data_IF_933850802275
#
_entry.id   IF_933850802275
#
_cell.length_a   1.000
_cell.length_b   1.000
_cell.length_c   1.000
_cell.angle_alpha   90.00
_cell.angle_beta   90.00
_cell.angle_gamma   90.00
#
_symmetry.space_group_name_H-M   'P 1'
#
loop_
_entity.id
_entity.type
_entity.pdbx_description
1 polymer ?
#
# COMPACT_ATOMS: atom_id res chain seq x y z
N UNK A 1 -7.82 -34.32 71.91
CA UNK A 1 -7.63 -34.57 70.62
C UNK A 1 -9.01 -34.20 69.60
N UNK A 2 -8.37 -32.16 70.11
CA UNK A 2 -9.09 -31.38 69.40
C UNK A 2 -8.34 -30.24 68.37
N UNK A 3 -7.32 -30.57 68.00
CA UNK A 3 -5.89 -29.37 68.04
C UNK A 3 -6.09 -29.75 66.38
N UNK A 4 -6.11 -31.29 66.09
CA UNK A 4 -5.41 -31.88 64.98
C UNK A 4 -6.63 -31.77 63.98
N UNK A 5 -8.08 -31.52 64.16
CA UNK A 5 -8.99 -31.26 62.85
C UNK A 5 -8.92 -29.81 62.76
N UNK A 6 -8.51 -28.78 63.58
CA UNK A 6 -8.81 -27.62 62.57
C UNK A 6 -7.46 -27.11 62.20
N UNK A 7 -6.32 -27.90 61.52
CA UNK A 7 -5.45 -27.55 60.97
C UNK A 7 -5.88 -27.88 59.61
N UNK A 8 -6.56 -29.25 59.57
CA UNK A 8 -6.56 -29.77 57.81
C UNK A 8 -8.57 -29.22 57.23
N UNK A 9 -8.67 -28.58 58.11
CA UNK A 9 -9.79 -28.01 57.32
C UNK A 9 -9.27 -26.33 56.88
N UNK A 10 -8.42 -25.87 58.09
CA UNK A 10 -7.82 -24.56 57.17
C UNK A 10 -6.89 -25.16 56.21
N UNK A 11 -6.32 -26.00 55.88
CA UNK A 11 -6.14 -26.58 54.44
C UNK A 11 -6.84 -26.58 53.46
N UNK A 12 -7.68 -27.01 53.36
CA UNK A 12 -9.15 -27.50 52.70
C UNK A 12 -9.60 -26.23 52.48
N UNK A 13 -9.73 -25.04 53.16
CA UNK A 13 -10.01 -23.81 52.98
C UNK A 13 -9.52 -23.18 52.22
N UNK A 14 -7.92 -23.25 52.18
CA UNK A 14 -6.93 -22.53 51.88
C UNK A 14 -6.49 -22.75 50.46
N UNK A 15 -7.07 -24.69 50.26
CA UNK A 15 -6.81 -25.03 48.58
C UNK A 15 -8.20 -24.46 47.79
N UNK A 16 -9.36 -24.34 48.29
CA UNK A 16 -10.31 -23.55 47.72
C UNK A 16 -10.84 -22.70 47.50
N UNK A 17 -9.70 -21.07 48.39
CA UNK A 17 -9.46 -19.90 48.08
C UNK A 17 -7.76 -19.87 46.97
N UNK A 18 -7.25 -21.00 46.47
CA UNK A 18 -6.22 -20.95 45.98
C UNK A 18 -6.90 -21.26 44.53
N UNK A 19 -7.86 -21.94 44.78
CA UNK A 19 -8.48 -22.27 42.93
C UNK A 19 -9.59 -21.48 42.39
N UNK A 20 -9.98 -20.70 42.73
CA UNK A 20 -10.79 -19.16 42.96
C UNK A 20 -9.77 -17.65 42.69
N UNK A 21 -8.84 -18.08 42.84
CA UNK A 21 -7.10 -16.99 41.27
C UNK A 21 -6.78 -17.66 40.58
N UNK A 22 -7.41 -18.50 39.66
CA UNK A 22 -6.78 -18.60 38.50
C UNK A 22 -8.04 -19.38 37.89
N UNK A 23 -8.75 -17.98 37.16
CA UNK A 23 -9.94 -18.01 35.83
C UNK A 23 -9.99 -17.17 36.05
N UNK A 24 -9.99 -15.69 35.76
CA UNK A 24 -10.61 -14.72 34.97
C UNK A 24 -9.44 -13.76 33.97
N UNK A 25 -7.84 -14.11 33.58
CA UNK A 25 -7.39 -13.15 32.75
C UNK A 25 -7.12 -13.48 31.34
N UNK A 26 -8.52 -13.74 30.81
CA UNK A 26 -8.60 -14.13 29.14
C UNK A 26 -9.67 -14.09 28.68
N UNK A 27 -10.60 -12.83 28.60
CA UNK A 27 -12.14 -12.91 27.99
C UNK A 27 -12.48 -11.17 27.66
N UNK A 28 -11.28 -10.30 27.51
CA UNK A 28 -11.95 -8.88 26.81
C UNK A 28 -10.54 -8.48 25.90
N UNK A 29 -9.66 -9.20 25.09
CA UNK A 29 -9.38 -8.48 24.01
C UNK A 29 -10.39 -8.80 22.62
N UNK A 30 -11.24 -8.56 22.97
CA UNK A 30 -12.47 -8.45 21.46
C UNK A 30 -12.43 -7.57 20.87
N UNK A 31 -11.25 -7.81 20.04
CA UNK A 31 -11.04 -6.51 18.90
C UNK A 31 -11.87 -5.45 19.04
N UNK A 32 -10.60 -4.30 20.20
CA UNK A 32 -10.50 -3.09 19.38
C UNK A 32 -9.55 -2.93 18.45
N UNK A 33 -10.06 -3.44 17.24
CA UNK A 33 -9.38 -2.05 16.22
C UNK A 33 -8.89 -0.99 16.53
N UNK A 34 -7.64 -0.70 16.84
CA UNK A 34 -6.99 0.73 17.29
C UNK A 34 -7.39 1.44 15.67
N UNK A 35 -7.87 2.06 15.47
CA UNK A 35 -7.98 3.52 14.66
C UNK A 35 -6.75 4.37 15.37
N UNK A 36 -5.66 4.11 15.56
CA UNK A 36 -4.41 4.29 15.88
C UNK A 36 -3.71 5.26 14.77
N UNK A 37 -3.82 6.86 14.92
CA UNK A 37 -3.55 6.85 13.09
C UNK A 37 -1.78 7.01 13.55
N UNK A 38 -1.39 6.28 12.27
CA UNK A 38 -0.24 5.55 12.47
C UNK A 38 0.69 7.15 12.42
N UNK A 39 2.14 6.72 13.73
CA UNK A 39 2.99 7.74 13.69
C UNK A 39 3.68 7.74 12.65
N UNK A 40 4.01 8.87 12.41
CA UNK A 40 4.90 9.17 11.31
C UNK A 40 6.33 7.92 10.91
N UNK A 41 6.60 8.21 12.08
CA UNK A 41 7.95 6.88 12.26
C UNK A 41 7.64 5.92 11.94
N UNK A 42 5.87 5.18 11.81
CA UNK A 42 5.72 3.80 11.36
C UNK A 42 5.65 3.65 9.62
N UNK A 43 5.75 5.21 9.13
CA UNK A 43 5.56 5.37 7.51
C UNK A 43 6.81 4.58 6.65
N UNK A 44 8.02 4.06 7.05
CA UNK A 44 9.13 3.62 6.80
C UNK A 44 8.26 2.18 6.42
N UNK A 45 9.25 1.33 5.12
CA UNK A 45 8.87 0.52 4.46
C UNK A 45 9.94 -0.55 4.08
N UNK A 46 9.92 -1.94 3.89
CA UNK A 46 10.81 -2.27 3.60
C UNK A 46 10.13 -3.64 2.48
N UNK A 47 11.10 -3.99 1.62
CA UNK A 47 11.13 -4.60 0.59
C UNK A 47 11.94 -5.55 0.64
N UNK A 48 11.71 -6.93 -0.05
CA UNK A 48 12.83 -7.77 -0.17
C UNK A 48 13.02 -8.58 -1.44
N UNK A 49 13.92 -8.62 -2.16
CA UNK A 49 13.97 -9.66 -3.12
C UNK A 49 15.21 -10.41 -3.40
N UNK A 50 14.64 -11.86 -3.48
CA UNK A 50 15.42 -13.09 -3.93
C UNK A 50 16.19 -13.43 -5.10
N UNK A 51 17.45 -13.22 -5.35
CA UNK A 51 18.55 -13.47 -6.12
C UNK A 51 19.14 -14.66 -5.95
N UNK A 52 19.29 -15.65 -7.51
CA UNK A 52 19.76 -16.87 -7.41
C UNK A 52 21.37 -16.75 -6.98
N UNK A 53 21.63 -17.57 -5.95
CA UNK A 53 23.48 -17.70 -6.03
C UNK A 53 24.08 -19.31 -6.68
N UNK A 54 24.94 -19.20 -7.24
CA UNK A 54 25.50 -20.66 -7.21
C UNK A 54 25.93 -21.89 -6.05
N UNK A 55 25.62 -21.31 -5.23
CA UNK A 55 25.78 -21.94 -3.97
C UNK A 55 24.19 -22.65 -3.76
N UNK A 56 23.44 -23.44 -2.45
CA UNK A 56 22.71 -23.64 -2.25
C UNK A 56 21.97 -22.67 -1.18
N UNK A 57 21.97 -21.43 -1.29
CA UNK A 57 21.89 -20.43 -0.70
C UNK A 57 21.13 -19.31 -1.32
N UNK A 58 20.07 -18.63 -0.95
CA UNK A 58 19.38 -17.82 -1.38
C UNK A 58 20.13 -16.51 -1.18
N UNK A 59 20.39 -15.35 -2.09
CA UNK A 59 20.41 -14.07 -1.44
C UNK A 59 19.44 -13.30 -1.62
N UNK A 60 18.75 -12.73 -0.21
CA UNK A 60 17.33 -12.04 0.03
C UNK A 60 18.73 -10.30 0.04
N UNK A 61 18.24 -9.57 -0.97
CA UNK A 61 18.38 -8.28 -0.84
C UNK A 61 16.92 -7.62 -0.18
N UNK A 62 17.68 -6.80 0.69
CA UNK A 62 16.06 -5.94 1.63
C UNK A 62 16.82 -4.52 1.67
N UNK A 63 15.68 -3.76 0.87
CA UNK A 63 15.83 -2.23 1.47
C UNK A 63 15.01 -1.49 2.03
N UNK A 64 15.08 -0.95 3.08
CA UNK A 64 14.51 -0.03 4.01
C UNK A 64 14.32 1.36 3.38
N UNK A 65 13.42 1.49 3.07
CA UNK A 65 12.60 3.23 2.85
C UNK A 65 12.56 3.79 3.40
N UNK A 66 12.93 5.23 4.28
CA UNK A 66 12.38 5.96 5.10
C UNK A 66 11.97 7.31 4.40
N UNK A 67 11.30 7.81 4.47
CA UNK A 67 10.20 8.97 3.97
C UNK A 67 11.25 10.11 4.93
N UNK A 68 11.47 11.43 4.90
CA UNK A 68 11.32 11.98 5.25
C UNK A 68 10.36 12.52 6.10
N UNK A 69 9.06 12.06 6.39
CA UNK A 69 8.56 12.65 7.22
C UNK A 69 7.78 11.89 8.08
N UNK A 70 8.88 10.61 7.94
CA UNK A 70 9.10 9.60 9.11
C UNK A 70 9.99 10.33 10.17
N UNK A 71 11.15 11.14 9.58
CA UNK A 71 11.88 11.82 10.21
C UNK A 71 11.62 13.56 11.09
N UNK A 72 12.22 13.90 12.18
CA UNK A 72 12.21 14.62 13.21
C UNK A 72 13.17 15.64 12.41
N UNK A 73 13.15 16.27 11.65
CA UNK A 73 14.03 17.57 11.22
C UNK A 73 13.91 18.45 11.63
N UNK A 74 15.49 18.82 12.71
CA UNK A 74 15.50 20.41 13.26
C UNK A 74 15.93 21.56 12.38
N UNK A 75 16.13 22.75 12.84
CA UNK A 75 16.79 24.16 11.89
C UNK A 75 18.12 23.85 12.49
N UNK A 76 18.63 23.74 12.29
CA UNK A 76 20.52 24.16 12.08
C UNK A 76 20.85 25.14 10.93
N UNK A 77 21.15 26.31 11.99
CA UNK A 77 21.35 27.60 10.84
C UNK A 77 20.30 27.62 9.91
N UNK A 78 21.18 27.95 8.54
CA UNK A 78 20.39 27.83 7.30
C UNK A 78 19.49 26.82 6.97
N UNK A 79 19.82 25.65 7.46
CA UNK A 79 19.45 24.27 6.82
C UNK A 79 18.48 23.54 8.19
N UNK A 80 17.88 22.34 7.65
CA UNK A 80 17.33 21.30 8.23
C UNK A 80 18.02 20.27 8.18
N UNK A 81 18.20 19.15 9.74
CA UNK A 81 18.98 18.15 9.49
C UNK A 81 17.96 17.66 10.48
N UNK A 82 18.07 16.02 10.27
CA UNK A 82 17.59 14.64 10.73
C UNK A 82 18.33 13.86 10.87
N UNK A 83 18.61 13.02 12.15
CA UNK A 83 19.90 11.98 12.90
C UNK A 83 19.17 10.87 12.80
N UNK A 84 18.98 9.22 12.48
CA UNK A 84 18.41 8.05 12.53
C UNK A 84 19.26 7.30 12.84
N UNK A 85 18.53 6.36 13.39
CA UNK A 85 19.34 5.02 13.22
C UNK A 85 18.17 3.80 13.14
N UNK A 86 18.75 2.49 11.87
CA UNK A 86 17.58 1.67 11.83
C UNK A 86 18.54 0.36 11.12
N UNK A 87 17.41 -0.35 11.46
CA UNK A 87 18.22 -1.94 11.17
C UNK A 87 17.24 -2.80 10.51
N UNK A 88 18.00 -3.84 9.89
CA UNK A 88 17.49 -4.63 9.28
C UNK A 88 17.47 -6.31 9.73
N UNK A 89 16.68 -6.97 10.43
CA UNK A 89 17.39 -8.33 10.58
C UNK A 89 15.94 -9.09 9.93
N UNK A 90 16.86 -10.64 10.16
CA UNK A 90 15.62 -11.67 9.51
C UNK A 90 15.48 -12.20 10.77
N UNK A 91 14.08 -13.38 10.84
CA UNK A 91 13.80 -14.20 11.87
C UNK A 91 13.40 -15.25 10.83
N UNK A 92 13.50 -16.51 11.34
CA UNK A 92 13.23 -18.10 11.24
C UNK A 92 11.90 -18.04 11.40
N UNK A 93 11.33 -18.95 11.01
CA UNK A 93 9.64 -19.63 11.54
C UNK A 93 9.13 -19.53 12.82
N UNK A 94 10.70 -20.39 13.56
CA UNK A 94 10.54 -20.02 15.62
C UNK A 94 10.61 -18.95 15.74
N UNK A 95 10.86 -17.64 15.13
CA UNK A 95 11.36 -16.82 15.59
C UNK A 95 12.63 -16.24 16.06
N UNK A 96 13.63 -16.89 16.03
CA UNK A 96 14.82 -16.66 16.12
C UNK A 96 15.44 -15.71 15.20
N UNK A 97 16.39 -14.67 15.69
CA UNK A 97 16.73 -14.00 15.09
C UNK A 97 17.68 -14.40 14.36
N UNK A 98 18.02 -14.40 12.68
CA UNK A 98 19.24 -15.19 11.93
C UNK A 98 20.49 -14.47 12.29
N UNK A 99 20.30 -13.09 11.66
CA UNK A 99 21.19 -11.99 11.31
C UNK A 99 20.18 -10.39 11.72
N UNK A 100 21.26 -9.47 11.26
CA UNK A 100 20.98 -8.01 11.60
C UNK A 100 22.22 -7.39 11.59
N UNK A 101 21.76 -6.68 10.23
CA UNK A 101 22.85 -5.38 9.68
C UNK A 101 21.92 -3.81 10.34
N UNK A 102 22.63 -3.07 11.05
CA UNK A 102 22.53 -1.94 11.32
C UNK A 102 23.39 -0.50 10.82
N UNK A 103 22.26 0.77 10.61
CA UNK A 103 22.59 1.77 9.96
C UNK A 103 22.92 2.80 10.59
N UNK A 104 23.21 3.97 10.25
CA UNK A 104 23.18 5.25 11.37
C UNK A 104 23.65 6.23 10.26
N UNK A 105 22.78 7.44 9.91
CA UNK A 105 22.76 8.51 9.15
C UNK A 105 22.33 9.76 9.68
N UNK A 106 22.55 10.73 9.01
CA UNK A 106 21.83 12.25 9.15
C UNK A 106 21.56 12.58 7.70
N UNK A 107 20.05 13.26 7.55
CA UNK A 107 19.83 13.98 6.17
C UNK A 107 20.12 15.03 6.74
N UNK A 108 20.54 16.41 5.48
CA UNK A 108 20.47 17.56 5.40
C UNK A 108 19.86 18.37 4.21
N UNK A 109 18.86 18.98 4.29
CA UNK A 109 18.08 19.65 3.71
C UNK A 109 18.36 20.91 3.63
N UNK A 110 18.30 22.03 2.65
CA UNK A 110 18.35 23.45 2.70
C UNK A 110 17.06 24.14 2.57
N UNK A 111 15.80 23.49 2.99
CA UNK A 111 14.42 23.92 2.69
C UNK A 111 13.98 23.26 3.58
N UNK A 112 12.81 24.01 4.57
CA UNK A 112 11.27 23.42 5.26
C UNK A 112 10.78 22.89 3.93
N UNK A 113 10.25 22.91 2.80
CA UNK A 113 9.45 22.45 2.13
C UNK A 113 10.10 20.46 1.62
N UNK A 114 11.34 20.83 1.50
CA UNK A 114 12.24 19.38 1.53
C UNK A 114 11.48 18.25 2.83
N UNK A 115 11.64 18.60 4.00
CA UNK A 115 11.66 17.76 5.06
C UNK A 115 10.15 17.89 5.04
N UNK A 116 8.70 18.23 4.86
CA UNK A 116 7.43 17.33 4.31
C UNK A 116 7.29 17.09 2.95
N UNK A 117 8.54 16.90 2.03
CA UNK A 117 8.32 16.28 0.77
C UNK A 117 8.03 15.14 0.71
N UNK A 118 6.57 14.36 0.15
CA UNK A 118 6.70 13.06 0.10
C UNK A 118 6.62 11.73 -0.93
N UNK A 119 7.99 12.82 -1.32
CA UNK A 119 8.65 11.65 -2.43
C UNK A 119 10.06 11.29 -1.65
N UNK A 120 10.60 12.46 -1.00
CA UNK A 120 12.30 12.12 -0.81
C UNK A 120 12.27 11.19 0.53
N UNK A 121 13.14 10.48 0.51
CA UNK A 121 13.81 9.36 1.07
C UNK A 121 15.06 8.72 1.52
N UNK A 122 15.39 8.32 2.85
CA UNK A 122 16.63 7.61 2.64
C UNK A 122 16.48 6.25 2.07
N UNK A 123 17.36 5.38 1.56
CA UNK A 123 17.25 4.13 1.14
C UNK A 123 18.66 3.30 2.23
N UNK A 124 18.15 2.39 2.93
CA UNK A 124 19.12 1.46 3.10
C UNK A 124 19.26 0.23 2.57
N UNK A 125 20.29 -0.72 2.48
CA UNK A 125 20.21 -1.72 1.89
C UNK A 125 20.75 -3.04 3.20
N UNK A 126 20.20 -3.95 2.74
CA UNK A 126 20.78 -5.24 3.93
C UNK A 126 20.92 -6.00 2.92
N UNK A 127 21.57 -7.35 2.75
CA UNK A 127 21.92 -8.72 2.10
C UNK A 127 22.21 -9.73 3.24
N UNK A 128 21.10 -10.81 2.99
CA UNK A 128 21.22 -11.58 4.17
C UNK A 128 21.18 -13.37 3.16
N UNK A 129 22.41 -14.33 3.01
CA UNK A 129 21.98 -15.58 2.63
C UNK A 129 21.64 -16.69 3.43
N UNK A 130 20.36 -17.01 2.65
CA UNK A 130 19.60 -18.07 3.47
C UNK A 130 18.74 -18.93 2.89
N UNK A 131 18.07 -20.02 3.34
CA UNK A 131 17.67 -21.33 2.51
C UNK A 131 16.37 -20.93 2.25
N UNK A 132 15.41 -22.03 1.43
CA UNK A 132 14.23 -21.66 1.16
C UNK A 132 12.98 -22.08 1.99
N UNK A 133 12.81 -21.19 2.86
CA UNK A 133 11.89 -21.54 3.62
C UNK A 133 10.93 -20.02 4.22
N UNK A 134 10.19 -19.90 5.15
CA UNK A 134 9.47 -18.80 5.36
C UNK A 134 10.59 -17.90 5.92
N UNK A 135 10.21 -16.46 6.49
CA UNK A 135 11.53 -15.28 7.13
C UNK A 135 9.53 -14.35 7.32
N UNK A 136 10.54 -14.00 8.81
CA UNK A 136 9.65 -12.65 9.01
C UNK A 136 11.51 -11.65 9.09
N UNK A 137 11.35 -11.03 8.11
CA UNK A 137 11.83 -9.54 8.14
C UNK A 137 11.60 -8.57 8.87
N UNK A 138 12.20 -8.24 9.86
CA UNK A 138 11.67 -7.05 11.08
C UNK A 138 12.69 -6.10 10.84
N UNK A 139 12.58 -4.48 10.58
CA UNK A 139 12.82 -3.48 10.31
C UNK A 139 12.88 -2.30 11.54
N UNK A 140 13.48 -1.86 12.15
CA UNK A 140 13.27 -1.04 13.22
C UNK A 140 14.28 0.11 12.65
N UNK A 141 13.00 1.43 12.89
CA UNK A 141 13.76 3.21 13.37
C UNK A 141 13.63 3.71 14.18
N UNK A 142 14.41 4.74 14.72
CA UNK A 142 14.82 5.17 15.72
C UNK A 142 14.95 6.56 15.13
N UNK A 143 13.79 7.61 15.22
CA UNK A 143 14.38 8.74 15.11
C UNK A 143 15.55 9.66 16.11
N UNK A 144 16.71 9.90 15.94
CA UNK A 144 17.81 10.16 16.66
C UNK A 144 17.51 11.65 17.82
N UNK A 145 16.86 12.49 17.34
CA UNK A 145 16.10 13.46 18.46
C UNK A 145 15.04 13.16 19.03
N UNK A 146 14.45 12.95 18.86
CA UNK A 146 12.68 12.30 19.31
C UNK A 146 12.90 11.03 20.30
N UNK A 147 14.20 10.41 19.68
CA UNK A 147 14.02 8.72 20.19
C UNK A 147 12.71 7.85 19.83
N UNK A 148 12.11 8.36 19.00
CA UNK A 148 10.57 7.55 18.89
C UNK A 148 11.23 6.27 17.94
N UNK A 149 10.66 5.10 18.02
CA UNK A 149 11.10 3.91 17.80
C UNK A 149 9.69 3.45 16.42
N UNK A 150 9.72 3.09 15.75
CA UNK A 150 8.94 2.46 14.28
C UNK A 150 9.32 0.89 14.11
N UNK A 151 8.62 0.25 14.16
CA UNK A 151 8.89 -0.96 13.89
C UNK A 151 8.45 -1.71 13.10
N UNK A 152 8.65 -2.40 11.47
CA UNK A 152 7.61 -3.01 10.74
C UNK A 152 8.47 -4.46 10.50
N UNK A 153 7.23 -5.71 10.19
CA UNK A 153 7.71 -6.77 10.05
C UNK A 153 6.75 -7.02 8.59
N UNK A 154 7.73 -8.00 8.06
CA UNK A 154 7.07 -8.33 6.38
C UNK A 154 7.40 -9.73 6.26
N UNK A 155 6.61 -11.11 6.34
CA UNK A 155 6.61 -12.16 5.86
C UNK A 155 7.05 -12.34 4.65
N UNK A 156 8.10 -13.41 4.60
CA UNK A 156 8.98 -13.33 3.28
C UNK A 156 8.41 -14.76 3.04
N UNK A 157 8.10 -15.40 2.27
CA UNK A 157 8.22 -16.70 1.58
C UNK A 157 9.07 -17.10 0.84
N UNK A 158 10.44 -18.22 0.76
CA UNK A 158 11.33 -18.44 -0.08
C UNK A 158 10.96 -19.69 -0.39
N UNK A 159 10.11 -20.65 -0.30
CA UNK A 159 9.82 -21.92 -0.41
C UNK A 159 9.93 -22.24 -1.87
N UNK A 160 10.54 -23.55 -1.99
CA UNK A 160 11.06 -23.93 -3.75
C UNK A 160 11.77 -23.08 -4.24
N UNK A 161 12.34 -22.13 -3.90
CA UNK A 161 13.62 -21.71 -4.83
C UNK A 161 14.63 -22.20 -4.51
N UNK A 162 15.05 -22.78 -4.18
CA UNK A 162 16.17 -23.91 -4.12
C UNK A 162 15.92 -25.32 -5.00
N UNK A 163 14.99 -25.17 -5.67
CA UNK A 163 14.48 -26.55 -6.64
C UNK A 163 15.47 -26.27 -7.58
N UNK A 164 15.91 -27.86 -8.03
CA UNK A 164 16.65 -27.87 -9.48
C UNK A 164 16.52 -26.81 -10.86
N UNK A 165 15.10 -26.61 -10.88
CA UNK A 165 15.09 -25.45 -11.87
C UNK A 165 13.48 -24.94 -11.33
N UNK A 166 13.78 -23.64 -11.33
CA UNK A 166 12.63 -22.20 -10.49
C UNK A 166 13.07 -21.19 -11.07
N UNK A 167 12.41 -20.48 -11.15
CA UNK A 167 12.14 -18.88 -11.06
C UNK A 167 12.09 -17.87 -9.87
N UNK A 168 12.66 -17.22 -9.83
CA UNK A 168 12.82 -16.35 -8.27
C UNK A 168 12.34 -14.79 -9.04
N UNK A 169 11.24 -15.03 -7.87
CA UNK A 169 10.27 -13.19 -8.22
C UNK A 169 10.94 -12.32 -9.25
N UNK A 170 10.53 -11.98 -10.37
CA UNK A 170 11.01 -11.20 -11.02
C UNK A 170 10.66 -9.66 -10.65
N UNK A 171 11.08 -8.44 -10.92
CA UNK A 171 11.46 -6.84 -10.59
C UNK A 171 11.56 -6.11 -11.76
N UNK A 172 11.02 -5.27 -11.99
CA UNK A 172 11.48 -3.93 -12.45
C UNK A 172 12.91 -3.58 -11.71
N UNK A 173 13.71 -3.02 -12.33
CA UNK A 173 14.63 -2.28 -12.11
C UNK A 173 14.64 -0.84 -12.13
N UNK A 174 14.87 0.23 -11.13
CA UNK A 174 14.79 1.45 -11.51
C UNK A 174 16.35 2.11 -11.39
N UNK A 175 16.37 3.61 -11.17
CA UNK A 175 17.02 4.57 -10.47
C UNK A 175 16.97 5.42 -9.35
N UNK A 176 17.86 4.92 -8.75
CA UNK A 176 18.14 5.64 -7.17
C UNK A 176 20.34 5.88 -7.29
N UNK A 177 20.24 7.13 -7.05
CA UNK A 177 21.74 6.98 -6.63
C UNK A 177 22.65 6.42 -5.48
N UNK A 178 23.42 5.51 -5.83
CA UNK A 178 24.37 4.87 -4.93
C UNK A 178 24.45 3.38 -5.32
N UNK A 179 24.97 2.79 -4.81
CA UNK A 179 25.46 1.24 -4.85
C UNK A 179 24.62 0.05 -4.56
N UNK A 180 23.70 -0.24 -4.73
CA UNK A 180 22.29 -1.22 -4.51
C UNK A 180 22.07 -3.09 -5.08
N UNK A 181 23.39 -3.18 -4.81
CA UNK A 181 23.56 -4.39 -5.46
C UNK A 181 23.23 -4.92 -7.02
N UNK A 182 23.20 -4.50 -7.67
CA UNK A 182 23.25 -4.38 -9.27
C UNK A 182 24.10 -3.12 -9.70
N UNK A 183 24.31 -2.80 -10.73
CA UNK A 183 24.56 -1.50 -11.61
C UNK A 183 24.87 -0.32 -10.71
N UNK A 184 25.62 0.29 -11.31
CA UNK A 184 25.95 1.69 -10.10
C UNK A 184 24.54 2.58 -10.42
N UNK A 185 23.95 3.18 -8.98
CA UNK A 185 22.47 3.99 -9.42
C UNK A 185 21.21 2.65 -9.75
N UNK A 186 21.44 1.59 -9.99
CA UNK A 186 20.18 1.22 -10.08
C UNK A 186 20.00 0.40 -8.71
N UNK A 187 18.17 0.08 -8.79
CA UNK A 187 17.82 -0.44 -7.39
C UNK A 187 16.60 -0.67 -7.89
N UNK A 188 16.25 -2.16 -7.28
CA UNK A 188 14.95 -2.88 -7.47
C UNK A 188 13.28 -1.29 -7.38
N UNK A 189 12.55 -1.47 -8.13
CA UNK A 189 11.52 -0.67 -8.29
C UNK A 189 10.43 -1.12 -7.13
N UNK A 190 10.68 -0.27 -5.63
CA UNK A 190 10.10 -0.47 -4.46
C UNK A 190 8.84 -0.60 -4.66
N UNK A 191 7.92 -0.14 -5.23
CA UNK A 191 6.40 0.14 -5.09
C UNK A 191 5.98 -0.64 -6.79
N UNK A 192 4.78 -0.47 -6.43
CA UNK A 192 3.98 -1.41 -7.98
C UNK A 192 3.64 -0.32 -8.76
N UNK A 193 3.49 1.26 -8.42
CA UNK A 193 2.94 1.65 -9.06
C UNK A 193 4.25 2.33 -9.57
N UNK A 194 4.18 2.88 -11.08
CA UNK A 194 4.94 2.98 -12.00
C UNK A 194 5.01 4.35 -12.54
N UNK A 195 5.71 5.33 -12.66
CA UNK A 195 5.30 6.56 -13.29
C UNK A 195 5.12 6.16 -15.18
N UNK A 196 4.19 6.73 -15.39
CA UNK A 196 3.53 6.45 -17.23
C UNK A 196 4.31 7.24 -17.75
N UNK A 197 5.58 8.04 -17.34
CA UNK A 197 6.78 8.90 -17.78
C UNK A 197 7.49 7.87 -18.75
N UNK A 198 8.17 6.26 -17.56
CA UNK A 198 8.86 5.46 -17.50
C UNK A 198 7.81 4.43 -18.98
N UNK A 199 8.57 4.61 -20.07
CA UNK A 199 9.04 4.28 -21.26
C UNK A 199 9.10 2.25 -21.60
N UNK A 200 10.33 2.49 -20.88
CA UNK A 200 11.17 1.34 -20.67
C UNK A 200 11.04 0.64 -19.18
N UNK A 201 10.52 -0.56 -18.96
CA UNK A 201 10.58 -1.50 -17.87
C UNK A 201 11.69 -2.39 -17.83
N UNK A 202 13.00 -1.79 -17.58
CA UNK A 202 13.68 -3.21 -17.27
C UNK A 202 13.49 -4.23 -16.29
N UNK A 203 13.38 -5.43 -16.30
CA UNK A 203 12.85 -6.16 -15.86
C UNK A 203 14.12 -7.48 -15.51
N UNK A 204 14.12 -7.51 -14.57
CA UNK A 204 15.43 -8.41 -14.04
C UNK A 204 14.75 -9.87 -13.64
N UNK A 205 15.70 -11.16 -14.41
CA UNK A 205 15.05 -12.27 -13.88
C UNK A 205 16.21 -13.39 -13.40
N UNK A 206 15.93 -14.13 -12.89
CA UNK A 206 17.01 -15.07 -11.88
C UNK A 206 16.42 -16.29 -11.74
N UNK A 207 17.01 -17.35 -11.97
CA UNK A 207 16.49 -18.86 -11.46
C UNK A 207 17.71 -19.98 -11.20
N UNK A 208 17.04 -20.54 -10.89
CA UNK A 208 18.27 -22.01 -10.94
C UNK A 208 17.74 -23.39 -12.62
N UNK A 209 18.56 -23.61 -13.40
CA UNK A 209 18.57 -24.26 -14.17
C UNK A 209 19.94 -25.34 -14.48
N UNK A 210 19.37 -26.21 -14.97
CA UNK A 210 20.44 -27.31 -15.10
C UNK A 210 21.41 -26.71 -16.22
N UNK A 211 22.49 -27.00 -16.59
CA UNK A 211 23.53 -26.84 -17.47
C UNK A 211 23.00 -27.53 -18.76
N UNK A 212 22.76 -26.38 -19.95
CA UNK A 212 22.39 -26.77 -21.24
C UNK A 212 21.15 -25.82 -21.68
N UNK A 213 20.31 -26.17 -22.61
CA UNK A 213 19.88 -25.22 -22.74
C UNK A 213 18.12 -25.27 -22.39
N UNK A 214 17.22 -24.15 -22.38
CA UNK A 214 16.43 -23.38 -21.55
C UNK A 214 15.33 -22.08 -22.47
N UNK A 215 14.44 -22.04 -22.22
CA UNK A 215 13.67 -21.03 -23.02
C UNK A 215 12.69 -20.74 -21.63
N UNK A 216 12.99 -19.13 -21.64
CA UNK A 216 12.05 -17.90 -20.83
C UNK A 216 11.14 -17.21 -21.54
N UNK A 217 9.90 -17.81 -21.42
CA UNK A 217 8.81 -16.77 -22.24
C UNK A 217 8.07 -15.16 -21.63
N UNK A 218 8.39 -14.29 -21.62
CA UNK A 218 7.77 -13.06 -20.85
C UNK A 218 6.50 -12.87 -21.61
N UNK A 219 5.44 -12.57 -20.65
CA UNK A 219 3.67 -12.00 -21.62
C UNK A 219 3.60 -11.13 -20.56
N UNK A 220 3.40 -9.88 -21.40
CA UNK A 220 2.62 -8.86 -20.36
C UNK A 220 0.97 -8.65 -20.88
N UNK A 221 -0.05 -8.16 -20.14
CA UNK A 221 -1.41 -8.64 -20.31
C UNK A 221 -1.78 -6.87 -19.05
N UNK A 222 -2.71 -6.19 -20.17
CA UNK A 222 -3.58 -5.11 -19.53
C UNK A 222 -4.71 -5.84 -18.43
N UNK A 223 -5.31 -5.00 -18.09
CA UNK A 223 -6.74 -5.55 -16.87
C UNK A 223 -7.73 -6.69 -17.92
N UNK A 224 -7.47 -6.27 -19.05
CA UNK A 224 -8.73 -7.00 -19.29
C UNK A 224 -8.14 -8.32 -20.37
N UNK A 225 -6.92 -9.02 -19.79
CA UNK A 225 -6.50 -10.17 -20.12
C UNK A 225 -5.69 -10.12 -21.75
N UNK A 226 -5.40 -8.71 -22.15
CA UNK A 226 -5.05 -8.97 -23.89
C UNK A 226 -3.84 -8.22 -23.28
N UNK A 227 -3.06 -9.49 -24.12
CA UNK A 227 -1.62 -9.38 -24.52
C UNK A 227 -1.24 -8.28 -25.20
N UNK A 228 -0.46 -6.91 -24.96
CA UNK A 228 0.20 -6.17 -25.50
C UNK A 228 1.96 -5.94 -25.79
N UNK A 229 2.11 -6.96 -25.00
CA UNK A 229 3.94 -7.38 -24.93
C UNK A 229 4.06 -9.15 -25.27
N UNK A 230 4.83 -9.54 -25.56
CA UNK A 230 5.80 -10.48 -25.28
C UNK A 230 6.68 -11.04 -25.97
N UNK A 231 7.94 -11.63 -25.17
CA UNK A 231 8.79 -12.13 -25.79
C UNK A 231 9.46 -13.50 -25.50
N UNK A 232 9.76 -13.84 -26.22
CA UNK A 232 10.52 -14.96 -25.99
C UNK A 232 12.27 -15.67 -26.56
N UNK A 233 12.75 -16.27 -25.22
CA UNK A 233 14.01 -16.04 -25.31
C UNK A 233 14.32 -17.54 -25.37
N UNK A 234 15.14 -17.91 -26.41
CA UNK A 234 16.08 -19.36 -26.31
C UNK A 234 17.51 -19.19 -25.90
N UNK A 235 18.04 -19.38 -24.62
CA UNK A 235 19.25 -19.81 -23.81
C UNK A 235 19.95 -20.81 -23.19
N UNK A 236 21.40 -20.93 -22.97
CA UNK A 236 22.21 -21.63 -22.81
C UNK A 236 23.05 -21.36 -21.66
N UNK A 237 23.09 -22.17 -20.46
CA UNK A 237 24.12 -21.64 -19.44
C UNK A 237 25.02 -23.28 -19.57
N UNK A 238 26.19 -22.72 -18.70
CA UNK A 238 27.01 -24.13 -18.18
C UNK A 238 26.85 -23.99 -16.70
N UNK A 239 26.39 -23.19 -16.37
CA UNK A 239 26.18 -22.81 -14.77
C UNK A 239 24.63 -23.43 -14.44
N UNK A 240 24.78 -23.91 -13.41
CA UNK A 240 23.36 -24.17 -12.30
C UNK A 240 22.03 -22.81 -12.10
N UNK A 241 22.54 -21.60 -13.13
CA UNK A 241 21.86 -20.64 -12.80
C UNK A 241 21.65 -19.83 -13.81
N UNK A 242 20.94 -18.43 -13.88
CA UNK A 242 20.92 -18.09 -14.87
C UNK A 242 20.01 -16.66 -14.35
N UNK A 243 20.36 -15.34 -14.86
CA UNK A 243 20.74 -14.16 -14.59
C UNK A 243 20.21 -13.57 -16.02
N UNK A 244 18.97 -12.78 -16.32
CA UNK A 244 18.49 -12.00 -17.45
C UNK A 244 18.64 -10.69 -17.07
N UNK A 245 18.00 -9.31 -17.83
CA UNK A 245 17.87 -8.07 -17.91
C UNK A 245 17.02 -7.59 -19.74
N UNK A 246 15.76 -8.22 -18.99
CA UNK A 246 14.44 -8.10 -20.70
C UNK A 246 14.04 -6.14 -20.45
N UNK A 247 14.15 -5.73 -21.64
CA UNK A 247 13.17 -4.52 -21.69
C UNK A 247 11.98 -4.69 -22.22
N UNK A 248 10.82 -4.04 -21.44
CA UNK A 248 9.37 -4.14 -21.29
C UNK A 248 9.37 -3.03 -22.29
N UNK A 249 9.60 -2.10 -23.63
CA UNK A 249 8.93 -1.10 -24.27
C UNK A 249 8.16 -0.76 -24.61
N UNK A 250 6.90 -1.54 -23.82
CA UNK A 250 5.54 -1.18 -24.72
C UNK A 250 5.01 -1.14 -23.20
N UNK A 251 3.69 -0.21 -23.12
CA UNK A 251 2.73 -0.23 -21.97
C UNK A 251 0.92 -0.26 -22.30
N UNK A 252 0.67 -0.45 -21.77
CA UNK A 252 -1.12 -0.55 -22.22
C UNK A 252 -1.71 0.60 -22.53
N UNK A 253 -2.45 0.92 -23.00
CA UNK A 253 -2.85 2.28 -23.43
C UNK A 253 -4.08 2.59 -22.85
N UNK A 254 -4.81 1.33 -22.45
CA UNK A 254 -5.92 1.56 -21.98
C UNK A 254 -6.11 0.74 -20.53
N UNK A 255 -6.52 0.68 -19.35
CA UNK A 255 -6.26 0.03 -18.23
C UNK A 255 -5.27 0.07 -17.50
N UNK A 256 -4.91 1.13 -16.08
CA UNK A 256 -3.78 1.44 -16.02
C UNK A 256 -2.56 0.14 -15.59
N UNK A 257 -3.06 -0.74 -15.18
CA UNK A 257 -2.20 -2.01 -14.77
C UNK A 257 -1.66 -2.89 -16.11
N UNK A 258 -0.61 -3.87 -15.78
CA UNK A 258 0.10 -4.46 -16.04
C UNK A 258 0.74 -5.96 -15.57
N UNK A 259 0.01 -7.08 -15.92
CA UNK A 259 0.65 -7.93 -15.33
C UNK A 259 1.60 -8.89 -16.42
N UNK A 260 2.58 -9.05 -15.56
CA UNK A 260 3.57 -9.75 -16.65
C UNK A 260 4.11 -11.12 -15.81
N UNK A 261 4.12 -12.05 -16.67
CA UNK A 261 3.81 -13.45 -16.26
C UNK A 261 5.71 -13.85 -16.97
N UNK A 262 6.07 -14.40 -16.59
CA UNK A 262 7.34 -15.16 -16.84
C UNK A 262 7.49 -16.68 -16.81
N UNK A 263 7.65 -17.30 -17.27
CA UNK A 263 7.55 -18.69 -17.61
C UNK A 263 8.82 -19.59 -18.15
N UNK A 264 9.71 -20.16 -17.34
CA UNK A 264 10.79 -21.03 -17.61
C UNK A 264 10.67 -22.27 -17.96
N UNK A 265 11.16 -22.68 -19.15
CA UNK A 265 11.16 -24.12 -19.54
C UNK A 265 12.28 -24.79 -20.22
N UNK A 266 12.26 -26.10 -19.07
CA UNK A 266 13.60 -26.47 -19.90
C UNK A 266 13.46 -27.81 -19.54
N UNK A 267 13.49 -28.78 -20.53
CA UNK A 267 13.16 -30.43 -20.59
C UNK A 267 11.37 -30.07 -20.63
N UNK A 268 10.94 -31.30 -19.82
CA UNK A 268 9.25 -31.42 -19.12
C UNK A 268 9.41 -30.61 -18.18
N UNK A 269 10.23 -29.82 -16.98
CA UNK A 269 9.68 -28.87 -16.29
C UNK A 269 9.47 -27.24 -16.58
N UNK A 270 8.61 -26.98 -16.53
CA UNK A 270 8.29 -25.61 -16.29
C UNK A 270 8.14 -25.15 -14.75
N UNK A 271 7.87 -23.73 -14.60
CA UNK A 271 8.03 -23.12 -13.52
C UNK A 271 7.33 -21.33 -14.20
N UNK A 272 6.40 -20.79 -13.05
CA UNK A 272 5.92 -19.34 -13.71
C UNK A 272 5.78 -18.61 -12.76
N UNK A 273 6.33 -17.13 -12.74
CA UNK A 273 5.82 -16.45 -12.16
C UNK A 273 5.78 -15.16 -12.68
N UNK A 274 5.03 -14.65 -12.01
CA UNK A 274 3.94 -13.22 -11.86
C UNK A 274 4.33 -12.07 -11.30
N UNK A 275 4.40 -10.80 -11.48
CA UNK A 275 4.05 -9.58 -11.42
C UNK A 275 3.45 -8.66 -12.02
N UNK A 276 2.41 -7.47 -10.82
CA UNK A 276 1.45 -7.08 -11.45
C UNK A 276 1.97 -5.13 -10.91
N UNK A 277 1.45 -4.36 -12.01
CA UNK A 277 1.95 -3.12 -11.92
C UNK A 277 1.04 -2.60 -12.45
N UNK A 278 1.46 -0.94 -11.91
CA UNK A 278 0.46 0.17 -11.96
C UNK A 278 0.87 1.28 -12.37
N UNK A 279 0.37 1.66 -13.72
CA UNK A 279 0.79 2.80 -14.26
C UNK A 279 0.08 4.02 -13.74
N UNK A 280 0.39 5.03 -12.65
CA UNK A 280 0.36 5.94 -12.44
C UNK A 280 1.12 7.24 -13.77
N UNK A 281 -0.25 7.87 -14.30
CA UNK A 281 -0.26 9.70 -14.67
C UNK A 281 -0.43 10.75 -13.97
N UNK A 282 0.72 11.39 -13.68
CA UNK A 282 0.69 12.57 -13.06
C UNK A 282 -0.71 13.40 -13.41
N UNK A 283 -1.00 13.85 -12.41
CA UNK A 283 -2.59 15.11 -12.59
C UNK A 283 -3.12 13.38 -12.18
N UNK A 284 -3.01 12.25 -12.48
CA UNK A 284 -4.43 11.13 -11.60
C UNK A 284 -4.02 10.92 -10.13
N UNK A 285 -5.76 10.79 -9.18
CA UNK A 285 -5.46 10.75 -7.86
C UNK A 285 -5.07 8.77 -7.60
N UNK A 286 -4.36 8.61 -6.44
CA UNK A 286 -3.89 7.86 -6.43
C UNK A 286 -5.35 6.54 -5.91
N UNK A 287 -6.64 7.29 -5.72
CA UNK A 287 -7.71 6.00 -5.65
C UNK A 287 -8.62 6.23 -6.68
N UNK A 288 -7.82 6.84 -8.13
CA UNK A 288 -8.69 6.56 -9.11
C UNK A 288 -8.06 5.01 -9.76
N UNK A 289 -8.75 4.36 -10.13
CA UNK A 289 -8.20 2.89 -11.04
C UNK A 289 -9.06 2.87 -12.39
N UNK A 290 -9.89 3.91 -12.85
CA UNK A 290 -10.48 3.54 -14.06
C UNK A 290 -11.16 5.15 -13.90
N UNK A 291 -10.38 5.78 -15.44
CA UNK A 291 -10.92 6.79 -15.79
C UNK A 291 -12.24 7.09 -15.67
N UNK A 292 -12.76 6.50 -16.95
CA UNK A 292 -14.02 6.42 -16.91
C UNK A 292 -14.93 6.64 -16.38
N UNK A 293 -15.09 6.02 -14.92
CA UNK A 293 -15.95 5.77 -13.76
C UNK A 293 -15.23 6.91 -12.89
N UNK A 294 -14.10 7.79 -12.87
CA UNK A 294 -13.80 8.69 -12.14
C UNK A 294 -14.33 10.08 -12.88
N UNK A 295 -14.56 9.94 -13.78
CA UNK A 295 -15.10 11.16 -14.78
C UNK A 295 -16.63 11.06 -14.65
N UNK A 296 -17.70 9.81 -13.90
CA UNK A 296 -18.80 9.65 -13.22
C UNK A 296 -18.94 10.11 -11.82
N UNK A 297 -18.50 9.92 -11.55
CA UNK A 297 -17.94 10.42 -9.99
C UNK A 297 -17.85 11.86 -10.22
N UNK A 298 -17.30 12.36 -10.97
CA UNK A 298 -16.76 13.98 -11.18
C UNK A 298 -18.15 14.96 -10.92
N UNK A 299 -19.54 14.30 -10.95
CA UNK A 299 -20.92 14.55 -11.23
C UNK A 299 -20.95 15.58 -9.87
N UNK A 300 -20.20 15.33 -8.71
CA UNK A 300 -20.58 16.23 -7.73
C UNK A 300 -19.86 17.71 -7.55
N UNK A 301 -18.73 17.84 -8.73
CA UNK A 301 -17.43 18.70 -8.99
C UNK A 301 -17.91 19.47 -10.00
N UNK A 302 -18.42 19.29 -11.36
CA UNK A 302 -18.24 19.54 -12.75
C UNK A 302 -19.98 20.46 -12.73
N UNK A 303 -19.68 21.34 -14.11
CA UNK A 303 -20.98 22.02 -13.90
C UNK A 303 -21.82 20.98 -15.02
N UNK A 304 -23.03 21.50 -15.23
CA UNK A 304 -24.04 20.86 -16.44
C UNK A 304 -23.68 20.98 -17.57
N UNK A 305 -22.57 21.90 -17.92
CA UNK A 305 -22.13 21.77 -19.29
C UNK A 305 -21.04 21.24 -19.55
N UNK A 306 -20.12 21.28 -18.44
CA UNK A 306 -19.02 20.15 -18.43
C UNK A 306 -19.57 19.05 -18.40
N UNK A 307 -20.74 18.26 -17.60
CA UNK A 307 -20.91 16.91 -17.17
C UNK A 307 -21.32 16.59 -18.96
N UNK A 308 -22.25 17.55 -19.66
CA UNK A 308 -22.32 17.31 -21.13
C UNK A 308 -21.59 17.28 -22.02
N UNK A 309 -20.36 17.57 -21.89
CA UNK A 309 -19.48 17.88 -22.69
C UNK A 309 -18.61 16.12 -22.57
N UNK A 310 -18.52 16.41 -21.39
CA UNK A 310 -18.34 14.71 -20.79
C UNK A 310 -18.35 13.34 -21.58
N UNK A 311 -20.17 13.34 -21.29
CA UNK A 311 -20.85 12.28 -21.09
C UNK A 311 -20.90 12.30 -23.37
N UNK A 312 -20.85 13.03 -23.69
CA UNK A 312 -21.15 13.66 -25.68
C UNK A 312 -19.67 12.91 -26.41
N UNK A 313 -18.63 13.09 -25.47
CA UNK A 313 -17.47 12.94 -26.13
C UNK A 313 -16.90 11.08 -26.08
N UNK A 314 -16.06 10.68 -27.39
CA UNK A 314 -15.71 9.36 -27.76
C UNK A 314 -14.77 9.42 -26.78
N UNK A 315 -14.88 7.89 -26.18
CA UNK A 315 -13.87 7.21 -24.89
C UNK A 315 -12.73 7.74 -25.00
N UNK A 316 -11.82 7.80 -26.73
CA UNK A 316 -10.47 8.32 -26.76
C UNK A 316 -10.38 9.93 -25.81
N UNK A 317 -11.30 11.02 -26.16
CA UNK A 317 -11.19 11.82 -26.07
C UNK A 317 -11.57 12.37 -24.48
N UNK A 318 -12.57 11.61 -23.65
CA UNK A 318 -12.75 11.22 -22.31
C UNK A 318 -11.93 11.53 -21.20
N UNK A 319 -10.37 10.84 -21.79
CA UNK A 319 -9.14 11.24 -20.58
C UNK A 319 -8.43 12.31 -20.74
N UNK A 320 -8.45 12.59 -22.16
CA UNK A 320 -7.95 14.31 -21.86
C UNK A 320 -9.01 15.45 -21.82
N UNK A 321 -10.01 15.14 -21.44
CA UNK A 321 -10.84 15.96 -20.99
C UNK A 321 -10.87 15.81 -19.65
N UNK A 322 -10.68 15.43 -18.79
CA UNK A 322 -10.61 14.44 -17.22
C UNK A 322 -9.30 15.27 -17.15
N UNK A 323 -8.11 15.60 -17.43
CA UNK A 323 -6.72 15.42 -17.38
C UNK A 323 -6.28 17.33 -17.27
N UNK A 324 -7.72 17.73 -18.58
CA UNK A 324 -7.65 18.85 -18.71
C UNK A 324 -9.21 19.59 -17.72
N UNK A 325 -9.26 19.22 -17.20
CA UNK A 325 -10.46 19.57 -15.75
C UNK A 325 -9.68 19.64 -14.37
N UNK A 326 -8.86 18.81 -14.31
CA UNK A 326 -7.97 18.82 -12.99
C UNK A 326 -7.33 19.56 -12.96
N UNK A 327 -6.43 19.92 -14.33
CA UNK A 327 -5.30 20.94 -14.26
C UNK A 327 -5.50 22.12 -14.30
N UNK A 328 -6.49 22.32 -14.88
CA UNK A 328 -7.83 23.82 -14.93
C UNK A 328 -8.27 23.81 -12.97
N UNK A 329 -7.84 23.17 -12.55
CA UNK A 329 -8.75 23.41 -10.82
C UNK A 329 -7.43 22.94 -10.05
N UNK A 330 -5.98 23.03 -10.51
CA UNK A 330 -5.02 22.47 -9.57
C UNK A 330 -4.57 23.60 -8.77
N UNK A 331 -5.04 23.35 -6.93
CA UNK A 331 -4.17 24.59 -6.57
C UNK A 331 -2.99 24.86 -6.29
N UNK A 332 -2.14 24.14 -6.98
CA UNK A 332 -0.78 24.14 -6.52
C UNK A 332 -0.07 23.38 -7.99
N UNK A 333 -0.22 24.34 -8.98
CA UNK A 333 0.22 24.04 -10.19
C UNK A 333 1.95 24.06 -10.39
N UNK A 334 2.39 22.65 -10.78
CA UNK A 334 4.27 22.73 -10.40
C UNK A 334 4.15 20.91 -9.42
N UNK A 335 3.39 21.02 -8.49
CA UNK A 335 3.87 19.57 -7.91
C UNK A 335 3.37 18.22 -8.66
N UNK A 336 3.49 17.34 -8.50
CA UNK A 336 3.34 15.96 -9.27
C UNK A 336 1.95 15.61 -9.02
N UNK A 337 1.05 16.25 -8.25
CA UNK A 337 0.50 15.81 -7.67
C UNK A 337 -0.97 16.81 -7.63
N UNK A 338 -2.38 16.98 -8.18
CA UNK A 338 -2.95 17.98 -7.31
C UNK A 338 -4.19 17.40 -6.18
N UNK A 339 -4.05 18.31 -5.20
CA UNK A 339 -4.53 17.96 -3.73
C UNK A 339 -5.80 17.97 -3.85
N UNK A 340 -6.45 19.03 -4.72
CA UNK A 340 -7.90 18.90 -4.97
C UNK A 340 -8.66 17.66 -5.20
N UNK A 341 -7.91 17.10 -6.56
CA UNK A 341 -8.26 16.10 -6.82
C UNK A 341 -7.85 14.67 -5.93
N UNK A 342 -6.58 14.39 -5.53
CA UNK A 342 -6.81 13.66 -4.20
C UNK A 342 -7.47 13.90 -3.37
N UNK A 343 -7.92 14.91 -2.83
CA UNK A 343 -9.29 14.60 -1.38
C UNK A 343 -10.56 14.39 -2.27
N UNK A 344 -11.17 15.18 -3.41
CA UNK A 344 -12.05 14.95 -3.69
C UNK A 344 -12.06 13.14 -4.00
N UNK A 345 -11.08 12.58 -4.68
CA UNK A 345 -11.00 10.86 -4.91
C UNK A 345 -11.35 10.47 -3.24
N UNK A 346 -10.36 10.91 -2.79
CA UNK A 346 -9.84 10.11 -1.54
C UNK A 346 -11.86 9.91 -0.66
N UNK A 347 -12.15 11.00 -0.50
CA UNK A 347 -13.72 11.00 -0.36
C UNK A 347 -15.08 10.63 -0.84
N UNK A 348 -14.69 9.57 -2.56
CA UNK A 348 -14.76 9.01 -3.35
C UNK A 348 -14.74 7.88 -2.65
N UNK A 349 -13.61 7.42 -2.36
CA UNK A 349 -13.45 6.22 -1.74
C UNK A 349 -13.81 5.72 -0.96
N UNK A 350 -13.77 6.37 0.29
CA UNK A 350 -14.65 6.73 1.72
C UNK A 350 -15.60 6.48 1.55
N UNK A 351 -16.55 6.89 0.82
CA UNK A 351 -17.77 6.97 0.42
C UNK A 351 -18.31 5.74 -0.18
N UNK A 352 -17.69 5.10 -0.68
CA UNK A 352 -17.66 3.74 -1.40
C UNK A 352 -17.16 2.53 -0.28
N UNK A 353 -16.14 2.80 0.42
CA UNK A 353 -16.60 2.26 1.48
C UNK A 353 -17.01 1.93 2.90
N UNK A 354 -17.64 3.02 3.05
CA UNK A 354 -18.87 3.34 3.88
C UNK A 354 -20.04 3.19 3.93
N UNK A 355 -20.49 3.86 2.85
CA UNK A 355 -22.11 3.68 2.17
C UNK A 355 -22.62 3.30 1.26
N UNK A 356 -22.26 2.37 1.08
CA UNK A 356 -22.10 1.29 -0.37
C UNK A 356 -23.50 0.45 0.31
N UNK A 357 -24.28 0.70 -0.92
CA UNK A 357 -25.47 -0.58 -0.21
C UNK A 357 -25.69 -1.65 -1.66
N UNK A 358 -27.33 -1.12 -2.18
CA UNK A 358 -27.95 -1.78 -3.15
C UNK A 358 -26.80 -0.83 -4.81
N UNK A 359 -26.46 0.44 -4.49
CA UNK A 359 -25.60 1.27 -5.40
C UNK A 359 -24.08 1.60 -4.06
N UNK A 360 -23.49 1.87 -5.46
CA UNK A 360 -22.12 2.22 -5.23
C UNK A 360 -22.32 3.71 -4.18
N UNK A 361 -21.04 3.87 -3.05
CA UNK A 361 -21.69 4.19 -2.07
C UNK A 361 -21.39 5.71 -2.38
N UNK A 362 -20.37 6.24 -3.79
CA UNK A 362 -20.59 7.91 -3.94
C UNK A 362 -21.62 8.47 -4.55
N UNK A 363 -23.29 7.15 -4.80
CA UNK A 363 -24.24 7.71 -5.59
C UNK A 363 -25.23 7.56 -4.56
N UNK A 364 -24.78 7.16 -2.40
CA UNK A 364 -26.34 7.84 -2.37
C UNK A 364 -25.96 8.74 -1.56
N UNK A 365 -26.87 9.32 -0.28
CA UNK A 365 -26.86 10.62 0.32
C UNK A 365 -26.06 10.39 1.07
N UNK A 366 -25.49 9.77 1.93
CA UNK A 366 -24.91 9.69 2.82
C UNK A 366 -23.23 9.96 1.52
N UNK A 367 -22.68 9.24 1.09
CA UNK A 367 -21.90 9.55 0.10
C UNK A 367 -21.87 11.19 -0.45
N UNK A 368 -22.68 11.05 -0.89
CA UNK A 368 -23.19 12.73 -1.75
C UNK A 368 -22.34 13.47 -0.60
N UNK A 369 -23.03 13.81 0.31
CA UNK A 369 -22.95 14.91 1.31
C UNK A 369 -21.55 14.97 2.15
N UNK A 370 -20.98 13.67 2.49
CA UNK A 370 -19.25 13.42 3.07
C UNK A 370 -17.95 13.61 0.95
N UNK A 371 -18.81 13.62 0.10
CA UNK A 371 -18.21 14.12 -0.91
C UNK A 371 -18.00 15.88 -0.71
N UNK A 372 -19.14 16.21 -0.81
CA UNK A 372 -19.19 18.03 -1.17
C UNK A 372 -18.72 18.69 0.54
N UNK A 373 -18.70 18.02 1.39
CA UNK A 373 -18.45 18.84 2.56
C UNK A 373 -17.33 17.97 3.26
N UNK A 374 -16.95 16.78 3.15
CA UNK A 374 -15.77 16.17 4.10
C UNK A 374 -16.27 15.30 5.41
N UNK A 375 -15.65 14.60 6.40
CA UNK A 375 -15.85 14.49 7.65
C UNK A 375 -17.04 15.98 8.15
N UNK A 376 -17.85 15.06 8.96
CA UNK A 376 -18.69 16.15 9.74
C UNK A 376 -18.27 16.56 10.87
N UNK A 377 -18.44 17.49 11.87
CA UNK A 377 -17.94 17.81 13.24
C UNK A 377 -18.25 17.12 14.03
N UNK A 378 -19.96 16.27 13.49
CA UNK A 378 -20.18 15.80 14.67
C UNK A 378 -21.33 15.00 14.25
N UNK A 379 -21.62 13.88 14.65
CA UNK A 379 -22.47 12.78 14.78
C UNK A 379 -23.36 12.29 15.60
N UNK A 380 -24.95 12.58 15.48
CA UNK A 380 -25.94 12.31 16.09
C UNK A 380 -26.43 10.88 15.82
N UNK A 381 -26.65 9.88 16.07
CA UNK A 381 -27.20 8.78 15.81
C UNK A 381 -29.24 9.10 17.01
N UNK A 382 -30.09 8.80 16.53
CA UNK A 382 -30.90 8.92 17.31
C UNK A 382 -32.22 7.43 16.26
N UNK A 383 -32.82 7.04 17.69
CA UNK A 383 -33.83 5.82 17.29
C UNK A 383 -35.08 6.12 17.52
N UNK A 384 -36.00 5.96 16.50
CA UNK A 384 -37.38 6.31 16.77
C UNK A 384 -37.95 5.22 18.16
N UNK A 385 -39.64 5.67 18.23
CA UNK A 385 -39.85 4.88 19.32
C UNK A 385 -40.04 3.66 18.87
N UNK A 386 -39.66 3.44 17.46
CA UNK A 386 -39.78 1.62 17.39
C UNK A 386 -38.73 1.41 16.84
N UNK A 387 -37.86 0.71 17.06
CA UNK A 387 -36.41 0.34 16.91
C UNK A 387 -36.00 0.46 15.18
N UNK A 388 -37.04 0.15 14.82
CA UNK A 388 -36.78 -0.12 13.24
C UNK A 388 -36.60 1.43 12.16
N UNK A 389 -36.92 2.60 12.91
CA UNK A 389 -36.27 4.07 12.20
C UNK A 389 -34.82 4.47 13.35
N UNK A 390 -34.29 4.26 12.22
CA UNK A 390 -32.92 5.23 12.43
C UNK A 390 -32.52 6.52 11.69
N UNK A 391 -32.76 7.47 12.66
CA UNK A 391 -32.09 8.61 11.88
C UNK A 391 -30.57 8.81 12.81
N UNK A 392 -30.02 9.24 11.73
CA UNK A 392 -28.30 10.03 11.47
C UNK A 392 -28.34 11.42 10.92
N UNK A 393 -27.96 12.47 12.15
CA UNK A 393 -27.71 14.21 11.73
C UNK A 393 -26.40 13.98 11.86
N UNK A 394 -25.90 14.91 11.04
CA UNK A 394 -24.22 15.01 10.72
C UNK A 394 -24.35 16.85 10.59
N UNK A 395 -23.50 16.91 11.72
CA UNK A 395 -23.14 18.82 12.08
C UNK A 395 -22.15 19.03 11.42
N UNK A 396 -22.01 20.13 10.47
CA UNK A 396 -20.84 20.73 9.86
C UNK A 396 -20.88 22.35 10.49
N UNK A 397 -19.99 22.38 11.45
CA UNK A 397 -20.78 23.94 12.38
C UNK A 397 -19.54 24.84 11.75
N UNK A 398 -18.72 24.66 10.30
CA UNK A 398 -17.42 25.59 9.89
C UNK A 398 -18.59 26.19 8.90
N UNK A 399 -19.80 25.42 8.16
CA UNK A 399 -20.60 25.93 7.00
C UNK A 399 -21.94 26.00 7.98
N UNK A 400 -21.87 26.09 9.17
CA UNK A 400 -23.56 26.42 9.86
C UNK A 400 -24.72 25.24 9.08
N UNK A 401 -24.33 24.07 8.66
CA UNK A 401 -25.06 23.16 8.12
C UNK A 401 -25.30 21.65 9.14
N UNK A 402 -26.68 21.44 9.46
CA UNK A 402 -26.69 19.81 9.45
C UNK A 402 -27.20 19.39 8.27
N UNK A 403 -27.10 17.95 8.19
CA UNK A 403 -27.61 17.02 7.09
C UNK A 403 -28.52 15.57 8.03
N UNK A 404 -29.99 15.32 8.10
CA UNK A 404 -30.38 14.36 8.76
C UNK A 404 -30.49 13.40 7.70
N UNK A 405 -30.68 12.33 8.11
CA UNK A 405 -30.49 11.22 6.99
C UNK A 405 -31.34 10.42 8.03
N UNK A 406 -32.06 9.20 6.85
CA UNK A 406 -33.61 8.41 7.45
C UNK A 406 -33.25 6.92 6.57
N UNK A 407 -33.05 5.74 7.72
CA UNK A 407 -32.77 4.64 6.77
C UNK A 407 -34.56 3.86 6.89
N UNK A 408 -35.36 3.99 5.67
CA UNK A 408 -36.50 3.41 5.71
C UNK A 408 -36.89 1.82 5.80
N UNK A 409 -35.83 1.32 5.12
CA UNK A 409 -35.74 -0.07 5.51
C UNK A 409 -35.03 -0.92 6.24
N UNK A 410 -34.27 0.10 7.26
CA UNK A 410 -33.04 -0.67 8.02
C UNK A 410 -31.98 -1.24 8.03
N UNK A 411 -31.69 -1.29 6.90
CA UNK A 411 -30.37 -2.05 5.78
C UNK A 411 -29.21 -1.16 5.50
N UNK A 412 -29.43 0.13 6.13
CA UNK A 412 -28.55 1.13 6.36
C UNK A 412 -28.41 1.75 5.13
N UNK A 413 -29.68 2.14 4.22
CA UNK A 413 -29.65 2.54 2.99
C UNK A 413 -30.79 4.29 3.22
N UNK A 414 -29.69 4.99 4.44
CA UNK A 414 -30.19 6.28 4.55
C UNK A 414 -30.75 7.29 3.51
N UNK A 415 -31.59 7.94 3.14
CA UNK A 415 -32.12 8.78 2.42
C UNK A 415 -32.01 10.00 3.21
N UNK A 416 -31.39 10.97 2.34
CA UNK A 416 -31.10 12.51 3.21
C UNK A 416 -32.93 13.01 3.20
N UNK A 417 -33.27 13.63 4.38
CA UNK A 417 -34.45 13.91 4.61
C UNK A 417 -34.95 14.89 4.50
N UNK A 418 -34.29 16.05 3.89
CA UNK A 418 -34.34 17.38 3.23
C UNK A 418 -33.54 16.98 1.83
N UNK A 419 -34.02 17.25 0.70
CA UNK A 419 -33.69 17.39 -0.99
C UNK A 419 -32.16 18.35 -0.75
N UNK A 420 -31.14 17.84 -1.00
CA UNK A 420 -29.86 18.91 -1.09
C UNK A 420 -29.90 19.51 -2.51
N UNK A 421 -30.54 20.41 -3.01
CA UNK A 421 -30.32 21.05 -3.72
C UNK A 421 -28.98 22.03 -4.37
N UNK A 422 -27.93 21.63 -5.13
CA UNK A 422 -26.59 22.21 -5.39
C UNK A 422 -27.53 23.68 -5.74
N UNK A 423 -27.04 24.85 -5.74
CA UNK A 423 -27.38 26.94 -6.34
C UNK A 423 -26.43 26.30 -7.60
N UNK A 424 -26.47 25.09 -8.62
CA UNK A 424 -26.50 25.81 -10.29
C UNK A 424 -27.62 25.30 -11.02
N UNK A 425 -28.20 26.86 -11.46
CA UNK A 425 -29.30 26.69 -12.35
C UNK A 425 -29.64 25.65 -13.34
N UNK A 426 -31.02 24.69 -12.95
CA UNK A 426 -31.45 24.22 -13.67
C UNK A 426 -31.17 24.16 -15.02
#
# INVERSE_FOLDING_TARGET
MEKRSIVKNLYQILLIFLCFFISNVDAQNRNKKNNQEKRNIDQFKINAYPIVTQNDDIKLLVYGLIPYQSLQFLKNNETFVAGYETSISIRDNDGNQLDRQSFQSEVKVDDYIRTVDRFSREVVMAEFLVKDQEYTVVGELIDQDTRTKGVIKKEINLEHLLKEICIYPPFIIGEYPGNWGFEENEIPVTTRDINHKIKEFPLFLSGKIKPGEFTVSITAKNASNEVFWNEKLELSSDNNTFSERIIIDKKPEENLSMEVSVTLKQKEISDVKEISLRIRKPGLSFFINNVDEALDQMRYIVTDKEYKLVKKSKRKEREKLFYQFWDDRDPTPGTITNELMDQYYYRVKYSNEKFAGFLPGWKSDMGMIYILFGPPDDMQRSFGQNSRYTYETWYYYSINRDFSFFDENGFGDFKLTTPYYRAVGW
#
